data_IF_921019291132
#
_entry.id   IF_921019291132
#
_cell.length_a   1.000
_cell.length_b   1.000
_cell.length_c   1.000
_cell.angle_alpha   90.00
_cell.angle_beta   90.00
_cell.angle_gamma   90.00
#
_symmetry.space_group_name_H-M   'P 1'
#
loop_
_entity.id
_entity.type
_entity.pdbx_description
1 polymer ?
#
# COMPACT_ATOMS: atom_id res chain seq x y z
N UNK A 1 28.20 63.97 53.81
CA UNK A 1 28.08 62.29 54.21
C UNK A 1 27.57 61.69 52.66
N UNK A 2 28.48 61.09 51.99
CA UNK A 2 28.08 61.04 50.34
C UNK A 2 27.77 59.17 51.13
N UNK A 3 26.82 58.77 50.55
CA UNK A 3 26.37 57.29 50.85
C UNK A 3 26.64 56.96 49.39
N UNK A 4 27.70 55.74 49.17
CA UNK A 4 28.18 54.97 48.24
C UNK A 4 27.33 53.85 47.90
N UNK A 5 26.42 53.75 47.07
CA UNK A 5 25.66 52.58 46.85
C UNK A 5 26.90 51.46 46.09
N UNK A 6 26.48 50.36 46.92
CA UNK A 6 27.84 49.07 46.56
C UNK A 6 26.70 48.23 45.96
N UNK A 7 27.16 47.72 44.39
CA UNK A 7 25.97 46.70 43.24
C UNK A 7 27.05 45.29 44.07
N UNK A 8 25.70 44.48 44.04
CA UNK A 8 26.88 43.24 44.54
C UNK A 8 26.76 42.01 43.17
N UNK A 9 27.80 41.28 43.12
CA UNK A 9 28.40 40.79 42.13
C UNK A 9 27.84 39.51 41.51
N UNK A 10 27.66 39.71 40.30
CA UNK A 10 26.66 38.59 39.21
C UNK A 10 27.42 36.95 39.80
N UNK A 11 26.47 36.27 40.18
CA UNK A 11 26.66 34.45 40.31
C UNK A 11 26.78 34.05 38.55
N UNK A 12 27.91 33.65 38.48
CA UNK A 12 28.48 32.95 37.72
C UNK A 12 28.09 30.78 37.05
N UNK A 13 26.99 30.62 37.06
CA UNK A 13 26.55 29.66 36.75
C UNK A 13 27.58 28.72 36.03
N UNK A 14 27.72 27.19 36.39
CA UNK A 14 28.89 26.60 35.90
C UNK A 14 28.27 25.90 34.29
N UNK A 15 28.80 26.15 33.08
CA UNK A 15 28.99 25.08 31.92
C UNK A 15 28.87 23.84 32.24
N UNK A 16 27.53 23.47 31.03
CA UNK A 16 27.65 22.40 30.86
C UNK A 16 28.10 21.45 30.12
N UNK A 17 28.75 20.02 30.60
CA UNK A 17 29.94 18.86 29.63
C UNK A 17 28.84 18.72 28.75
N UNK A 18 29.23 18.34 27.85
CA UNK A 18 28.58 17.56 26.36
C UNK A 18 29.29 16.05 26.67
N UNK A 19 28.30 14.74 26.78
CA UNK A 19 28.69 13.69 26.48
C UNK A 19 29.56 13.39 25.23
N UNK A 20 30.94 12.88 25.85
CA UNK A 20 31.48 11.85 24.47
C UNK A 20 31.51 11.07 24.03
N UNK A 21 30.97 10.80 22.99
CA UNK A 21 30.53 9.60 22.20
C UNK A 21 32.21 8.81 21.80
N UNK A 22 32.66 8.16 22.62
CA UNK A 22 33.76 7.21 22.35
C UNK A 22 34.22 5.96 23.02
N UNK A 23 33.76 5.20 22.61
CA UNK A 23 33.78 3.68 22.62
C UNK A 23 35.25 3.46 22.83
N UNK A 24 35.54 2.64 24.26
CA UNK A 24 36.96 2.31 24.36
C UNK A 24 37.51 1.17 23.77
N UNK A 25 38.31 0.82 23.29
CA UNK A 25 39.19 0.13 22.50
C UNK A 25 38.80 -1.26 22.70
N UNK A 26 38.93 -1.54 23.97
CA UNK A 26 38.78 -2.35 24.66
C UNK A 26 36.52 -3.38 23.99
N UNK A 27 35.80 -2.56 24.02
CA UNK A 27 34.54 -2.68 23.57
C UNK A 27 34.76 -2.94 21.99
N UNK A 28 35.05 -2.05 21.61
CA UNK A 28 35.49 -2.54 20.08
C UNK A 28 35.91 -4.19 19.60
N UNK A 29 36.80 -4.74 20.25
CA UNK A 29 37.12 -6.37 20.14
C UNK A 29 36.35 -7.12 20.68
N UNK A 30 35.67 -6.84 21.91
CA UNK A 30 34.31 -7.53 22.38
C UNK A 30 33.53 -7.96 20.85
N UNK A 31 32.93 -6.51 20.42
CA UNK A 31 31.79 -6.66 19.41
C UNK A 31 32.53 -7.55 18.00
N UNK A 32 33.97 -7.71 17.25
CA UNK A 32 34.11 -8.37 16.31
C UNK A 32 34.47 -9.55 16.77
N UNK A 33 34.83 -10.18 18.23
CA UNK A 33 34.85 -11.58 18.59
C UNK A 33 33.52 -11.99 18.80
N UNK A 34 32.45 -11.50 19.04
CA UNK A 34 30.92 -11.54 19.05
C UNK A 34 30.36 -12.16 17.83
N UNK A 35 30.86 -10.98 16.80
CA UNK A 35 30.60 -11.00 14.74
C UNK A 35 31.10 -12.60 14.22
N UNK A 36 32.22 -12.60 15.16
CA UNK A 36 32.92 -13.78 14.47
C UNK A 36 32.40 -15.40 14.89
N UNK A 37 31.81 -14.89 15.95
CA UNK A 37 31.29 -16.34 16.73
C UNK A 37 30.29 -16.63 16.14
N UNK A 38 28.90 -15.32 15.78
CA UNK A 38 27.88 -15.73 14.67
C UNK A 38 28.01 -16.52 13.56
N UNK A 39 29.25 -16.01 12.80
CA UNK A 39 29.24 -16.45 11.27
C UNK A 39 30.13 -17.94 11.69
N UNK A 40 30.29 -18.51 12.54
CA UNK A 40 31.29 -19.44 12.94
C UNK A 40 30.02 -20.52 13.21
N UNK A 41 28.70 -20.32 13.51
CA UNK A 41 27.87 -20.98 13.78
C UNK A 41 26.95 -21.02 12.79
N UNK A 42 26.97 -20.16 11.55
CA UNK A 42 25.64 -20.46 10.75
C UNK A 42 26.61 -20.79 9.80
N UNK A 43 27.91 -20.81 9.73
CA UNK A 43 28.55 -21.27 8.36
C UNK A 43 29.14 -23.27 8.63
N UNK A 44 28.93 -23.70 9.77
CA UNK A 44 28.68 -24.62 10.18
C UNK A 44 27.37 -25.58 9.91
N UNK A 45 26.29 -24.86 9.51
CA UNK A 45 24.93 -25.49 9.50
C UNK A 45 24.49 -25.55 8.36
N UNK A 46 25.60 -25.18 6.85
CA UNK A 46 25.12 -25.20 5.20
C UNK A 46 26.07 -26.26 4.93
N UNK A 47 26.78 -27.07 5.30
CA UNK A 47 27.80 -27.72 4.72
C UNK A 47 27.38 -29.77 4.85
N UNK A 48 26.51 -29.61 5.74
CA UNK A 48 25.86 -30.63 5.70
C UNK A 48 24.55 -31.03 5.20
N UNK A 49 24.26 -30.59 4.64
CA UNK A 49 22.62 -30.71 4.20
C UNK A 49 22.56 -31.08 2.25
N UNK A 50 23.45 -31.05 1.77
CA UNK A 50 23.58 -31.36 0.16
C UNK A 50 23.54 -32.90 -0.04
N UNK A 51 23.12 -33.84 -0.34
CA UNK A 51 22.61 -35.09 -0.69
C UNK A 51 21.51 -35.57 -0.71
N UNK A 52 20.65 -35.29 -1.70
CA UNK A 52 19.84 -36.58 -2.16
C UNK A 52 18.84 -36.49 -3.45
N UNK A 53 19.42 -37.01 -4.35
CA UNK A 53 18.36 -37.78 -5.47
C UNK A 53 17.44 -36.44 -6.64
N UNK A 54 17.69 -36.73 -8.02
CA UNK A 54 17.29 -36.94 -9.12
C UNK A 54 16.32 -37.42 -9.06
N UNK A 55 14.95 -37.73 -9.67
CA UNK A 55 14.51 -38.90 -10.52
C UNK A 55 13.78 -37.61 -11.45
N UNK A 56 13.59 -38.77 -12.71
CA UNK A 56 13.58 -38.74 -14.33
C UNK A 56 12.12 -39.09 -14.27
N UNK A 57 11.75 -39.37 -15.54
CA UNK A 57 10.26 -39.50 -15.61
C UNK A 57 9.42 -38.82 -16.95
N UNK A 58 9.54 -38.85 -17.94
CA UNK A 58 8.61 -38.85 -18.79
C UNK A 58 7.08 -38.86 -19.24
N UNK A 59 6.56 -39.26 -20.32
CA UNK A 59 5.77 -38.11 -20.47
C UNK A 59 4.24 -38.23 -21.37
N UNK A 60 3.87 -37.43 -21.89
CA UNK A 60 1.88 -37.30 -22.31
C UNK A 60 1.49 -38.53 -23.10
N UNK A 61 0.29 -38.36 -23.34
CA UNK A 61 -0.29 -37.94 -24.32
C UNK A 61 -1.90 -37.45 -24.47
N UNK A 62 -2.05 -36.16 -24.95
CA UNK A 62 -3.27 -35.46 -25.42
C UNK A 62 -3.45 -36.04 -26.73
N UNK A 63 -4.19 -36.13 -27.60
CA UNK A 63 -5.74 -35.36 -27.76
C UNK A 63 -6.51 -36.58 -27.86
N UNK A 64 -8.08 -35.96 -28.20
CA UNK A 64 -8.88 -36.08 -29.30
C UNK A 64 -10.39 -35.34 -29.35
N UNK A 65 -10.92 -34.49 -30.16
CA UNK A 65 -12.04 -33.70 -30.46
C UNK A 65 -13.35 -34.50 -30.99
N UNK A 66 -14.35 -34.62 -30.49
CA UNK A 66 -15.68 -35.30 -30.39
C UNK A 66 -16.80 -34.57 -31.08
N UNK A 67 -17.55 -34.87 -32.38
CA UNK A 67 -17.87 -33.89 -32.63
C UNK A 67 -19.51 -33.52 -32.45
N UNK A 68 -19.97 -32.08 -32.62
CA UNK A 68 -21.37 -32.05 -33.34
C UNK A 68 -21.75 -32.65 -34.46
N UNK A 69 -22.96 -33.17 -34.49
CA UNK A 69 -24.38 -32.30 -34.66
C UNK A 69 -25.85 -32.85 -34.39
N UNK A 70 -27.01 -31.81 -34.50
CA UNK A 70 -28.01 -31.92 -34.84
C UNK A 70 -28.74 -30.75 -34.53
N UNK A 71 -29.35 -30.37 -36.56
CA UNK A 71 -30.09 -29.39 -35.81
C UNK A 71 -31.48 -30.11 -35.97
N UNK A 72 -32.76 -29.46 -35.86
CA UNK A 72 -34.19 -29.50 -36.41
C UNK A 72 -34.66 -28.46 -36.85
N UNK A 73 -34.64 -28.40 -37.95
CA UNK A 73 -35.82 -27.26 -39.17
C UNK A 73 -37.18 -27.96 -39.07
N UNK A 74 -38.14 -27.42 -38.45
CA UNK A 74 -39.58 -27.31 -39.39
C UNK A 74 -40.49 -26.90 -38.54
N UNK A 75 -41.34 -25.73 -39.31
CA UNK A 75 -42.16 -24.70 -38.50
C UNK A 75 -42.75 -23.12 -39.33
N UNK A 76 -43.07 -23.15 -40.50
CA UNK A 76 -43.82 -22.44 -41.45
C UNK A 76 -45.18 -22.30 -41.27
N UNK A 77 -45.42 -21.22 -40.60
CA UNK A 77 -47.19 -20.55 -41.00
C UNK A 77 -46.71 -19.12 -41.40
N UNK A 78 -47.18 -18.55 -42.29
CA UNK A 78 -47.90 -17.43 -42.89
C UNK A 78 -49.30 -17.12 -42.15
N UNK A 79 -48.96 -15.85 -41.97
CA UNK A 79 -50.13 -15.21 -41.45
C UNK A 79 -49.95 -13.61 -41.44
N UNK A 80 -50.97 -12.98 -42.35
CA UNK A 80 -50.86 -11.36 -42.97
C UNK A 80 -51.78 -10.94 -41.66
N UNK A 81 -51.85 -9.42 -42.11
CA UNK A 81 -52.81 -8.42 -42.15
C UNK A 81 -52.60 -7.37 -40.90
N UNK A 82 -52.26 -6.36 -40.78
CA UNK A 82 -52.55 -5.16 -41.78
C UNK A 82 -51.70 -3.57 -41.01
N UNK A 83 -51.30 -2.89 -42.03
CA UNK A 83 -50.87 -2.02 -41.90
C UNK A 83 -51.20 -0.81 -41.03
N UNK A 84 -50.53 -0.47 -39.53
CA UNK A 84 -50.98 0.53 -38.74
C UNK A 84 -50.21 1.22 -38.70
N UNK A 85 -51.11 3.19 -39.44
CA UNK A 85 -50.12 3.92 -39.62
C UNK A 85 -49.34 4.85 -38.13
N UNK A 86 -48.09 4.89 -38.40
CA UNK A 86 -47.42 5.06 -37.37
C UNK A 86 -47.01 6.62 -37.04
N UNK A 87 -47.59 7.50 -36.33
CA UNK A 87 -47.71 8.67 -36.27
C UNK A 87 -45.97 8.94 -35.75
N UNK A 88 -45.00 9.42 -36.44
CA UNK A 88 -43.89 9.38 -36.18
C UNK A 88 -43.47 10.40 -35.22
N UNK A 89 -43.51 9.97 -33.78
CA UNK A 89 -42.86 10.69 -32.46
C UNK A 89 -41.28 11.30 -32.93
N UNK A 90 -41.57 12.42 -32.43
CA UNK A 90 -39.99 13.38 -32.63
C UNK A 90 -39.33 12.85 -31.79
N UNK A 91 -37.65 11.76 -32.68
CA UNK A 91 -36.95 11.45 -32.24
C UNK A 91 -36.16 12.35 -30.69
N UNK A 92 -36.03 12.07 -29.87
CA UNK A 92 -35.51 12.52 -28.57
C UNK A 92 -33.95 13.00 -29.19
N UNK A 93 -33.79 14.44 -29.57
CA UNK A 93 -32.21 14.71 -29.52
C UNK A 93 -31.41 14.29 -28.76
N UNK A 94 -30.52 13.98 -28.83
CA UNK A 94 -29.47 13.01 -27.96
C UNK A 94 -29.31 14.17 -27.38
N UNK A 95 -28.89 13.80 -25.41
CA UNK A 95 -28.21 15.04 -24.59
C UNK A 95 -27.26 14.51 -25.36
N UNK A 96 -26.15 16.06 -24.76
CA UNK A 96 -24.51 15.20 -24.81
C UNK A 96 -24.23 14.56 -24.12
N UNK A 97 -22.94 13.94 -24.18
CA UNK A 97 -22.37 13.21 -23.13
C UNK A 97 -21.29 14.02 -22.72
N UNK A 98 -21.23 14.40 -21.10
CA UNK A 98 -20.30 15.06 -20.66
C UNK A 98 -18.78 14.64 -21.23
N UNK A 99 -17.61 15.29 -20.93
CA UNK A 99 -16.65 14.70 -21.36
C UNK A 99 -15.71 14.22 -20.32
N UNK A 100 -15.19 13.48 -20.04
CA UNK A 100 -14.39 12.74 -18.93
C UNK A 100 -13.04 13.40 -18.89
N UNK A 101 -12.31 13.53 -17.93
CA UNK A 101 -11.24 14.48 -17.47
C UNK A 101 -10.83 12.93 -16.61
N UNK A 102 -9.12 13.30 -17.10
CA UNK A 102 -8.25 12.41 -15.61
C UNK A 102 -7.42 13.29 -15.27
N UNK A 103 -7.24 13.04 -14.15
CA UNK A 103 -6.24 13.87 -12.83
C UNK A 103 -5.79 12.44 -12.15
N UNK A 104 -4.19 12.59 -11.94
CA UNK A 104 -3.24 12.11 -11.08
C UNK A 104 -3.00 13.15 -10.26
N UNK A 105 -3.45 12.72 -8.87
CA UNK A 105 -2.85 13.25 -7.83
C UNK A 105 -1.70 12.00 -7.24
N UNK A 106 -0.45 12.16 -6.74
CA UNK A 106 0.27 12.34 -5.73
C UNK A 106 0.38 12.46 -4.39
N UNK A 107 0.62 11.26 -3.75
CA UNK A 107 0.38 11.38 -1.85
C UNK A 107 1.12 12.41 -1.32
N UNK A 108 0.83 12.46 0.16
CA UNK A 108 1.16 13.35 0.65
C UNK A 108 2.48 12.99 1.82
N UNK A 109 3.74 13.29 1.38
CA UNK A 109 4.44 12.35 2.13
C UNK A 109 4.88 12.83 4.06
N UNK A 110 4.37 14.24 4.36
CA UNK A 110 4.37 13.79 5.36
C UNK A 110 2.93 12.74 6.31
N UNK A 111 2.06 11.86 5.37
CA UNK A 111 0.87 11.23 5.84
C UNK A 111 1.23 9.95 4.89
N UNK A 112 2.21 10.07 4.93
CA UNK A 112 2.53 8.36 3.94
C UNK A 112 3.85 7.75 5.18
N UNK A 113 3.62 5.91 4.85
CA UNK A 113 5.16 5.81 5.63
C UNK A 113 4.45 4.55 6.75
N UNK A 114 4.82 3.85 7.29
CA UNK A 114 4.34 2.44 8.15
C UNK A 114 4.03 2.71 9.65
N UNK A 115 3.10 1.67 10.79
CA UNK A 115 3.42 1.94 11.96
C UNK A 115 3.64 0.46 12.08
N UNK A 116 4.13 -0.14 12.96
CA UNK A 116 3.90 -1.57 13.31
C UNK A 116 3.27 -1.71 14.53
N UNK A 117 2.69 -2.87 14.97
CA UNK A 117 2.14 -3.37 16.05
C UNK A 117 3.09 -3.42 17.56
N UNK A 118 4.32 -2.64 17.60
CA UNK A 118 5.15 -2.54 18.85
C UNK A 118 4.74 -0.86 18.48
N UNK A 119 4.42 -0.55 18.09
CA UNK A 119 4.57 1.39 18.00
C UNK A 119 5.60 2.19 17.57
N UNK A 120 6.00 1.50 16.61
CA UNK A 120 7.69 1.85 15.86
C UNK A 120 7.15 2.23 14.38
N UNK A 121 7.23 3.25 13.95
CA UNK A 121 7.01 3.18 12.98
C UNK A 121 7.73 4.83 12.05
N UNK A 122 7.40 5.01 10.87
CA UNK A 122 8.09 6.47 10.00
C UNK A 122 6.88 7.27 9.26
N UNK A 123 6.83 8.35 8.68
CA UNK A 123 6.01 8.95 8.34
C UNK A 123 7.02 9.58 7.18
N UNK A 124 8.44 9.40 7.03
CA UNK A 124 9.24 10.19 6.35
C UNK A 124 10.16 8.85 5.69
N UNK A 125 10.00 7.59 4.99
CA UNK A 125 10.54 6.63 4.45
C UNK A 125 9.52 6.53 3.99
N UNK A 126 10.11 4.96 3.17
CA UNK A 126 9.43 4.37 2.22
C UNK A 126 7.66 3.63 3.11
N UNK A 127 6.68 3.27 2.61
CA UNK A 127 5.47 2.34 2.69
C UNK A 127 6.23 0.51 3.15
N UNK A 128 5.71 0.66 4.37
CA UNK A 128 6.64 -0.91 4.69
C UNK A 128 5.14 -1.49 5.19
N UNK A 129 4.99 -3.13 4.46
CA UNK A 129 4.19 -3.86 5.20
C UNK A 129 4.10 -5.31 5.21
N UNK A 130 3.46 -5.95 6.07
CA UNK A 130 3.74 -7.61 6.21
C UNK A 130 4.15 -7.46 7.66
N UNK A 131 5.09 -8.32 8.07
CA UNK A 131 5.27 -9.08 9.46
C UNK A 131 6.79 -9.50 9.37
N UNK A 132 7.55 -9.24 10.15
CA UNK A 132 8.85 -9.77 11.01
C UNK A 132 8.95 -10.30 12.42
N UNK A 133 9.98 -10.86 12.82
CA UNK A 133 10.15 -11.52 14.37
C UNK A 133 9.34 -10.40 15.19
N UNK A 134 8.02 -10.87 15.39
CA UNK A 134 7.25 -10.17 16.54
C UNK A 134 6.46 -8.72 16.14
N UNK A 135 6.72 -8.58 15.03
CA UNK A 135 6.13 -7.36 14.32
C UNK A 135 5.23 -7.09 13.39
N UNK A 136 4.22 -6.84 13.03
CA UNK A 136 3.58 -6.55 12.19
C UNK A 136 3.38 -5.19 11.57
N UNK A 137 3.72 -5.05 10.26
CA UNK A 137 3.99 -3.58 9.69
C UNK A 137 2.45 -3.48 8.91
N UNK A 138 2.00 -2.22 9.12
CA UNK A 138 0.74 -1.55 8.16
C UNK A 138 1.44 -0.19 7.30
N UNK A 139 1.32 -0.20 5.67
CA UNK A 139 1.22 0.93 5.50
C UNK A 139 0.31 1.98 4.98
N UNK A 140 0.83 3.28 5.18
CA UNK A 140 -0.79 4.14 5.31
C UNK A 140 -0.05 5.41 4.07
N UNK A 141 -0.93 5.98 3.48
CA UNK A 141 -0.82 6.90 1.95
C UNK A 141 -2.12 7.67 2.08
N UNK A 142 -2.00 9.02 1.85
CA UNK A 142 -2.91 9.81 1.87
C UNK A 142 -2.53 10.96 0.72
N UNK A 143 -3.69 11.30 -0.27
CA UNK A 143 -4.10 11.92 -1.15
C UNK A 143 -4.89 13.19 -0.62
N UNK A 144 -4.10 14.63 -0.90
CA UNK A 144 -5.02 16.04 -0.84
C UNK A 144 -5.98 16.04 -2.17
N UNK A 145 -7.00 16.32 -1.78
CA UNK A 145 -8.19 16.19 -2.62
C UNK A 145 -8.65 17.88 -2.71
N UNK A 146 -8.02 18.74 -2.56
CA UNK A 146 -8.45 20.25 -2.94
C UNK A 146 -7.86 20.59 -4.51
N UNK A 147 -7.26 19.87 -5.32
CA UNK A 147 -6.83 20.23 -6.64
C UNK A 147 -8.59 19.65 -7.20
N UNK A 148 -9.51 18.72 -7.09
CA UNK A 148 -10.53 18.36 -7.60
C UNK A 148 -11.79 19.55 -7.64
N UNK A 149 -12.22 20.02 -8.72
CA UNK A 149 -13.27 20.74 -8.89
C UNK A 149 -14.64 20.65 -7.81
N UNK A 150 -15.29 21.43 -7.61
CA UNK A 150 -16.05 21.50 -6.39
C UNK A 150 -17.45 20.76 -7.71
N UNK A 151 -18.21 20.09 -6.45
CA UNK A 151 -19.22 19.47 -7.73
C UNK A 151 -18.87 18.16 -8.45
N UNK A 152 -17.88 18.17 -9.01
CA UNK A 152 -16.86 16.69 -9.95
C UNK A 152 -17.98 15.75 -10.07
N UNK A 153 -18.33 15.21 -10.82
CA UNK A 153 -18.53 13.73 -10.61
C UNK A 153 -17.80 12.59 -11.09
N UNK A 154 -17.58 11.82 -9.87
CA UNK A 154 -16.64 10.90 -10.14
C UNK A 154 -16.86 9.86 -10.63
N UNK A 155 -16.62 9.46 -11.46
CA UNK A 155 -16.84 8.06 -12.61
C UNK A 155 -15.98 6.89 -11.83
N UNK A 156 -14.52 7.24 -11.80
CA UNK A 156 -13.35 5.71 -11.21
C UNK A 156 -12.61 6.65 -10.67
N UNK A 157 -11.93 5.91 -9.42
CA UNK A 157 -10.74 6.19 -8.80
C UNK A 157 -9.94 4.95 -8.17
N UNK A 158 -8.78 5.18 -8.72
CA UNK A 158 -7.33 3.68 -8.71
C UNK A 158 -6.43 4.32 -7.85
N UNK A 159 -6.16 4.10 -6.79
CA UNK A 159 -5.00 3.81 -6.03
C UNK A 159 -3.64 2.87 -6.54
N UNK A 160 -2.54 3.34 -6.81
CA UNK A 160 -1.58 3.28 -7.38
C UNK A 160 -0.15 2.96 -6.73
N UNK A 161 0.20 1.83 -6.04
CA UNK A 161 1.32 2.29 -4.90
C UNK A 161 2.48 1.23 -6.26
N UNK A 162 3.71 1.64 -6.29
CA UNK A 162 4.84 0.94 -6.67
C UNK A 162 5.48 0.05 -5.74
N UNK A 163 5.51 -1.55 -5.87
CA UNK A 163 5.96 -2.55 -5.22
C UNK A 163 7.50 -2.06 -5.57
N UNK A 164 8.19 -1.91 -4.88
CA UNK A 164 9.96 -1.75 -5.20
C UNK A 164 10.62 -3.18 -4.64
N UNK A 165 10.42 -3.87 -3.45
CA UNK A 165 10.93 -4.96 -2.54
C UNK A 165 10.01 -5.58 -2.13
N UNK A 166 10.65 -6.66 -2.21
CA UNK A 166 9.77 -7.79 -1.09
C UNK A 166 11.49 -8.46 -0.27
N UNK A 167 10.96 -8.74 0.83
CA UNK A 167 11.92 -10.00 2.01
C UNK A 167 11.04 -11.01 2.53
N UNK A 168 11.39 -11.94 2.23
CA UNK A 168 10.87 -13.03 2.70
C UNK A 168 9.87 -13.58 1.52
N UNK A 169 8.62 -14.38 1.79
CA UNK A 169 7.66 -14.93 0.95
C UNK A 169 6.38 -13.88 1.66
N UNK A 170 5.96 -13.04 1.63
CA UNK A 170 4.82 -12.21 2.04
C UNK A 170 3.07 -12.18 1.29
N UNK A 171 3.52 -12.73 0.25
CA UNK A 171 2.25 -13.84 -0.44
C UNK A 171 2.06 -15.60 -0.02
N UNK A 172 3.01 -16.04 0.68
CA UNK A 172 3.39 -17.16 0.60
C UNK A 172 2.44 -17.79 2.14
N UNK A 173 1.56 -18.90 1.09
CA UNK A 173 0.67 -19.67 2.47
C UNK A 173 -0.34 -18.92 2.68
N UNK A 174 -1.80 -19.58 2.30
CA UNK A 174 -3.05 -19.48 2.72
C UNK A 174 -3.35 -17.56 2.29
N UNK A 175 -3.41 -17.39 0.90
CA UNK A 175 -4.42 -16.42 0.28
C UNK A 175 -4.17 -15.03 0.77
N UNK A 176 -3.24 -15.08 1.13
CA UNK A 176 -2.50 -13.63 1.79
C UNK A 176 -2.20 -12.25 0.78
N UNK A 177 -3.31 -11.68 0.14
CA UNK A 177 -3.96 -10.93 0.10
C UNK A 177 -3.54 -9.60 0.82
N UNK A 178 -2.99 -8.83 -0.14
CA UNK A 178 -2.30 -7.44 0.28
C UNK A 178 -3.93 -6.81 0.21
N UNK A 179 -4.49 -6.34 1.23
CA UNK A 179 -6.07 -5.59 1.56
C UNK A 179 -5.58 -4.17 1.61
N UNK A 180 -6.64 -3.41 1.25
CA UNK A 180 -6.83 -1.68 1.57
C UNK A 180 -7.94 -1.01 2.27
N UNK A 181 -7.53 -0.87 3.26
CA UNK A 181 -8.69 0.49 4.43
C UNK A 181 -8.96 1.36 4.31
N UNK A 182 -10.07 2.25 3.68
CA UNK A 182 -10.18 3.39 4.09
C UNK A 182 -10.22 4.04 5.68
N UNK A 183 -9.70 5.30 5.34
CA UNK A 183 -9.30 5.78 6.74
C UNK A 183 -9.74 7.32 7.03
N UNK A 184 -9.52 7.67 7.72
CA UNK A 184 -9.74 8.65 8.30
C UNK A 184 -8.90 9.20 9.56
N UNK A 185 -7.14 9.50 9.70
CA UNK A 185 -6.33 9.70 10.04
C UNK A 185 -5.62 11.30 10.76
N UNK A 186 -6.53 12.29 10.04
CA UNK A 186 -6.63 13.32 9.77
C UNK A 186 -5.13 14.29 9.01
N UNK A 187 -4.85 15.26 10.07
CA UNK A 187 -3.09 15.69 9.64
C UNK A 187 -1.52 15.22 9.54
N UNK A 188 -2.00 14.01 10.55
CA UNK A 188 -0.87 13.34 11.24
C UNK A 188 -0.56 12.14 10.70
N UNK A 189 0.10 11.62 10.67
CA UNK A 189 0.58 9.93 10.44
C UNK A 189 1.44 9.91 12.36
N UNK A 190 -0.05 9.15 12.89
CA UNK A 190 0.64 8.44 14.42
C UNK A 190 1.06 6.81 14.18
N UNK A 191 0.98 6.35 15.78
CA UNK A 191 0.97 5.29 16.24
C UNK A 191 -0.25 4.75 16.19
N UNK A 192 -1.13 5.70 16.59
CA UNK A 192 -2.53 5.51 17.40
C UNK A 192 -3.07 4.84 15.81
N UNK A 193 -3.10 5.49 14.45
CA UNK A 193 -3.09 5.00 13.33
C UNK A 193 -3.13 3.68 13.39
N UNK A 194 -2.24 2.74 13.56
CA UNK A 194 -1.49 1.43 13.28
C UNK A 194 -3.63 0.91 13.71
N UNK A 195 -4.07 1.09 14.96
CA UNK A 195 -5.18 0.30 15.13
C UNK A 195 -5.92 0.86 14.70
N UNK A 196 -6.18 2.08 14.30
CA UNK A 196 -7.42 2.62 14.22
C UNK A 196 -8.79 2.01 13.53
N UNK A 197 -9.51 2.18 13.57
CA UNK A 197 -10.80 2.21 13.37
C UNK A 197 -11.23 2.15 11.71
N UNK A 198 -11.14 1.52 10.81
CA UNK A 198 -11.59 1.89 9.20
C UNK A 198 -12.78 2.54 9.02
N UNK A 199 -12.97 3.42 8.02
CA UNK A 199 -14.49 3.66 7.74
C UNK A 199 -15.22 2.76 7.25
N UNK A 200 -13.92 1.73 6.02
CA UNK A 200 -14.64 0.76 5.57
C UNK A 200 -12.79 -0.06 5.18
N UNK A 201 -13.01 -1.71 6.11
CA UNK A 201 -12.31 -2.63 6.36
C UNK A 201 -11.65 -3.62 5.16
N UNK A 202 -10.89 -3.64 4.34
CA UNK A 202 -10.43 -4.69 3.71
C UNK A 202 -11.22 -5.02 2.51
N UNK A 203 -11.58 -3.47 2.09
CA UNK A 203 -12.61 -3.53 0.64
C UNK A 203 -12.17 -3.65 -0.32
N UNK A 204 -11.04 -3.07 -0.75
CA UNK A 204 -10.32 -3.83 -1.90
C UNK A 204 -8.78 -4.36 -1.45
N UNK A 205 -8.97 -5.44 -2.52
CA UNK A 205 -7.16 -5.90 -2.79
C UNK A 205 -6.51 -4.83 -3.61
N UNK A 206 -5.15 -5.00 -3.38
CA UNK A 206 -4.27 -4.37 -3.90
C UNK A 206 -3.40 -5.19 -4.97
N UNK A 207 -2.67 -6.25 -4.14
CA UNK A 207 -2.32 -7.31 -4.81
C UNK A 207 -2.44 -8.80 -4.02
N UNK A 208 -1.48 -9.84 -4.67
CA UNK A 208 -1.78 -11.02 -4.19
C UNK A 208 -0.45 -11.74 -4.89
N UNK A 209 0.40 -11.04 -5.69
CA UNK A 209 1.53 -11.16 -6.35
C UNK A 209 3.01 -10.71 -5.49
N UNK A 210 4.08 -11.79 -6.08
CA UNK A 210 5.04 -10.36 -5.59
C UNK A 210 6.36 -9.77 -7.01
N UNK A 211 5.72 -9.93 -7.97
CA UNK A 211 6.35 -9.00 -8.89
C UNK A 211 6.37 -7.52 -8.82
N UNK A 212 7.60 -6.79 -9.12
CA UNK A 212 8.14 -5.64 -8.77
C UNK A 212 7.07 -5.03 -10.02
N UNK A 213 6.45 -4.33 -9.56
CA UNK A 213 5.41 -3.62 -10.56
C UNK A 213 4.52 -2.54 -9.74
N UNK A 214 3.89 -1.58 -10.73
CA UNK A 214 2.60 -0.72 -10.24
C UNK A 214 1.28 -1.78 -9.92
N UNK A 215 1.04 -1.93 -8.54
CA UNK A 215 -0.20 -2.28 -7.89
C UNK A 215 -1.58 -1.03 -7.77
N UNK A 216 -2.17 -1.98 -8.44
CA UNK A 216 -3.98 -1.11 -8.96
C UNK A 216 -4.41 -1.38 -7.74
N UNK A 217 -5.53 -0.29 -7.07
CA UNK A 217 -6.86 -0.94 -5.94
C UNK A 217 -8.09 0.09 -7.12
N UNK A 218 -9.34 -0.52 -6.88
CA UNK A 218 -10.53 0.52 -6.81
C UNK A 218 -10.82 0.90 -5.75
N UNK A 219 -10.64 2.39 -5.50
CA UNK A 219 -11.46 3.11 -4.67
C UNK A 219 -12.23 4.17 -4.76
N UNK A 220 -12.68 4.22 -5.85
CA UNK A 220 -14.19 4.77 -6.37
C UNK A 220 -15.00 5.38 -5.01
N UNK A 221 -15.56 4.07 -4.68
CA UNK A 221 -17.05 4.21 -3.51
C UNK A 221 -15.75 5.19 -2.08
N UNK A 222 -14.92 5.07 -1.81
CA UNK A 222 -14.30 5.64 -0.82
C UNK A 222 -14.07 7.02 -0.75
N UNK A 223 -13.52 7.61 -2.22
CA UNK A 223 -13.61 8.69 -2.81
C UNK A 223 -14.43 9.27 -2.83
N UNK A 224 -15.63 8.82 -3.25
CA UNK A 224 -17.10 9.00 -2.98
C UNK A 224 -17.50 9.83 -1.98
N UNK A 225 -17.07 8.54 -0.76
CA UNK A 225 -17.87 9.03 0.53
C UNK A 225 -16.48 10.21 1.18
N UNK A 226 -15.55 10.20 0.94
CA UNK A 226 -15.00 11.17 1.87
C UNK A 226 -15.12 13.05 0.86
N UNK A 227 -15.39 12.53 -0.28
CA UNK A 227 -16.05 14.07 -0.95
C UNK A 227 -17.50 14.26 -0.46
N UNK A 228 -18.66 13.26 -0.37
CA UNK A 228 -19.67 13.53 0.32
C UNK A 228 -19.81 14.05 1.79
N UNK A 229 -18.42 13.56 2.38
CA UNK A 229 -18.52 13.90 3.82
C UNK A 229 -17.59 15.23 3.88
N UNK A 230 -17.26 15.82 3.03
CA UNK A 230 -16.57 16.74 3.07
C UNK A 230 -15.32 16.75 3.80
N UNK A 231 -14.08 15.45 2.83
CA UNK A 231 -12.94 15.28 3.76
C UNK A 231 -12.29 15.85 2.60
N UNK A 232 -11.36 16.47 3.02
CA UNK A 232 -10.24 17.48 2.43
C UNK A 232 -9.31 15.91 1.71
N UNK A 233 -9.01 14.90 2.26
CA UNK A 233 -8.42 13.96 1.66
C UNK A 233 -8.65 12.63 1.93
N UNK A 234 -8.21 11.72 0.75
CA UNK A 234 -8.15 10.21 0.94
C UNK A 234 -7.50 9.48 1.36
N UNK A 235 -7.31 8.65 2.22
CA UNK A 235 -6.31 8.25 3.33
C UNK A 235 -6.64 6.47 3.45
N UNK A 236 -5.70 5.91 2.96
CA UNK A 236 -5.87 4.21 2.74
C UNK A 236 -4.51 3.73 4.12
N UNK A 237 -5.24 2.32 4.43
CA UNK A 237 -3.98 1.56 5.11
C UNK A 237 -4.26 0.41 4.19
N UNK A 238 -2.66 -0.30 4.13
CA UNK A 238 -2.09 -1.20 3.38
C UNK A 238 -1.78 -2.19 4.41
N UNK A 239 -2.61 -3.73 4.22
CA UNK A 239 -2.25 -4.48 5.53
C UNK A 239 -2.24 -6.23 4.88
N UNK A 240 -1.99 -6.88 5.63
CA UNK A 240 -2.25 -8.21 5.05
C UNK A 240 -3.62 -8.29 6.31
N UNK A 241 -5.02 -9.14 5.85
CA UNK A 241 -5.83 -9.06 6.83
C UNK A 241 -5.47 -9.97 8.23
N UNK A 242 -4.38 -11.11 7.91
CA UNK A 242 -4.48 -11.98 8.89
C UNK A 242 -2.83 -11.91 9.82
N UNK A 243 -3.01 -11.21 10.76
CA UNK A 243 -2.32 -10.58 11.84
C UNK A 243 -1.75 -11.80 12.63
N UNK A 244 -0.73 -12.37 11.83
CA UNK A 244 0.30 -13.52 12.77
C UNK A 244 1.65 -12.88 12.84
N UNK A 245 2.33 -12.56 13.58
CA UNK A 245 3.58 -12.25 13.58
C UNK A 245 4.56 -13.75 13.40
N UNK A 246 5.24 -13.35 12.21
CA UNK A 246 6.16 -14.08 11.77
C UNK A 246 7.19 -14.54 12.67
N UNK A 247 7.78 -16.20 12.09
CA UNK A 247 9.17 -16.12 12.93
C UNK A 247 10.41 -15.66 12.29
N UNK A 248 10.36 -15.41 10.94
CA UNK A 248 10.58 -15.05 9.48
C UNK A 248 10.49 -13.31 8.99
N UNK A 249 10.82 -12.42 8.25
CA UNK A 249 10.96 -11.64 7.85
C UNK A 249 10.17 -11.95 6.53
N UNK A 250 8.39 -11.34 6.31
CA UNK A 250 7.82 -11.18 4.94
C UNK A 250 7.29 -9.98 4.65
N UNK A 251 8.14 -9.55 4.22
CA UNK A 251 8.12 -7.46 3.89
C UNK A 251 7.81 -7.50 2.62
N UNK A 252 6.92 -6.33 2.85
CA UNK A 252 6.75 -5.63 1.16
C UNK A 252 6.80 -4.11 0.84
N UNK A 253 7.62 -3.45 0.30
CA UNK A 253 7.79 -2.59 0.15
C UNK A 253 7.68 -1.26 -0.87
N UNK A 254 6.97 -0.53 -0.32
CA UNK A 254 6.54 0.50 -1.75
C UNK A 254 7.40 1.62 -1.47
N UNK A 255 7.24 2.56 -2.61
CA UNK A 255 7.55 3.97 -2.81
C UNK A 255 6.54 4.92 -1.63
N UNK A 256 7.14 6.11 -1.14
CA UNK A 256 6.29 7.23 -0.55
C UNK A 256 6.90 8.50 -1.32
N UNK A 257 5.60 9.44 -0.99
CA UNK A 257 6.26 10.58 -1.56
C UNK A 257 7.55 11.57 -1.17
N UNK A 258 7.74 10.53 -0.12
CA UNK A 258 9.35 10.63 -0.12
C UNK A 258 10.44 10.52 -0.76
N UNK A 259 9.63 9.80 -2.14
CA UNK A 259 10.73 8.62 -2.61
C UNK A 259 12.01 8.09 -1.89
N UNK A 260 11.91 8.13 -0.84
CA UNK A 260 13.16 7.35 -0.11
C UNK A 260 13.95 6.14 -0.73
N UNK A 261 13.19 5.18 -1.97
CA UNK A 261 13.90 4.27 -2.17
C UNK A 261 14.22 4.68 -3.58
N UNK A 262 14.25 6.27 -3.71
CA UNK A 262 14.42 6.90 -4.78
C UNK A 262 14.28 6.20 -6.73
N UNK A 263 12.69 5.60 -6.35
CA UNK A 263 12.30 4.62 -8.10
C UNK A 263 11.74 5.90 -8.75
N UNK A 264 11.13 7.12 -8.14
CA UNK A 264 10.72 8.11 -8.61
C UNK A 264 9.02 7.74 -8.94
N UNK A 265 8.51 6.57 -8.59
CA UNK A 265 7.14 6.03 -8.82
C UNK A 265 6.43 5.88 -7.69
N UNK A 266 6.21 7.63 -7.51
CA UNK A 266 5.68 8.06 -6.22
C UNK A 266 4.26 7.24 -6.02
N UNK A 267 3.20 7.61 -5.18
CA UNK A 267 1.99 6.73 -5.14
C UNK A 267 0.82 7.57 -5.59
N UNK A 268 -0.07 6.83 -6.83
CA UNK A 268 -0.93 7.86 -7.19
C UNK A 268 -2.45 7.78 -7.09
N UNK A 269 -3.44 8.63 -6.81
CA UNK A 269 -4.81 8.32 -7.33
C UNK A 269 -5.11 8.88 -8.51
N UNK A 270 -5.65 8.04 -9.92
CA UNK A 270 -5.76 8.40 -10.70
C UNK A 270 -7.51 8.83 -10.60
N UNK A 271 -8.04 9.62 -10.88
CA UNK A 271 -9.27 10.42 -10.86
C UNK A 271 -9.68 10.56 -12.08
N UNK A 272 -11.23 9.78 -12.48
CA UNK A 272 -11.85 10.50 -13.65
C UNK A 272 -13.15 10.42 -13.71
N UNK A 273 -13.23 11.88 -13.95
CA UNK A 273 -14.39 12.83 -13.58
C UNK A 273 -15.10 13.49 -15.18
N UNK A 274 -16.48 14.43 -14.26
CA UNK A 274 -17.00 15.28 -15.35
C UNK A 274 -17.69 16.35 -14.35
#
# INVERSE_FOLDING_TARGET
>A
MEEEHIIPAEDKEPTSKEPSKYLSSQKKLFIIAAIILVFAIIGGAFWLGSSRKKQEGEPSPSPTPEANPAAVIEGATESSSPSSEVTSSPSPTPTPTPETIEKVITSTASLDGYWGSNGFGYDNLYILVGRNIGVIQRGFVSFNLSSLPSGAVIESATLRLYQEKIVGHPYGIGTRDLKVDHLNYGDSLGNEDYGASAISASFATLTNNATIEWKDANVTDSLKNDLSNGRNKSQYRILFPTDVAGATSDLVYFESADNSQGTGNLPQLVIKYH
#
